data_IF_005051694174
#
_entry.id   IF_005051694174
#
_cell.length_a   1.000
_cell.length_b   1.000
_cell.length_c   1.000
_cell.angle_alpha   90.00
_cell.angle_beta   90.00
_cell.angle_gamma   90.00
#
_symmetry.space_group_name_H-M   'P 1'
#
loop_
_entity.id
_entity.type
_entity.pdbx_description
1 polymer ?
#
# COMPACT_ATOMS: atom_id res chain seq x y z
N UNK A 1 7.86 7.91 -5.77
CA UNK A 1 7.38 6.66 -5.63
C UNK A 1 7.56 5.26 -6.51
N UNK A 2 7.66 5.74 -7.45
CA UNK A 2 8.28 4.56 -8.79
C UNK A 2 9.58 3.52 -8.32
N UNK A 3 10.55 4.04 -7.80
CA UNK A 3 12.00 3.89 -7.77
C UNK A 3 12.04 3.51 -6.07
N UNK A 4 10.69 3.42 -4.91
CA UNK A 4 10.89 2.76 -3.95
C UNK A 4 9.91 1.29 -4.07
N UNK A 5 9.20 1.77 -5.03
CA UNK A 5 8.60 0.64 -6.00
C UNK A 5 9.16 -0.75 -6.33
N UNK A 6 9.77 -0.34 -6.65
CA UNK A 6 11.00 -1.50 -7.67
C UNK A 6 12.26 -2.03 -6.58
N UNK A 7 12.46 -1.29 -5.53
CA UNK A 7 13.08 -1.87 -4.40
C UNK A 7 12.47 -2.89 -3.54
N UNK A 8 11.45 -2.43 -3.46
CA UNK A 8 10.55 -3.36 -2.45
C UNK A 8 10.00 -4.79 -3.38
N UNK A 9 10.25 -4.86 -4.94
CA UNK A 9 10.10 -5.15 -5.65
C UNK A 9 10.99 -6.46 -5.76
N UNK A 10 12.47 -6.10 -6.08
CA UNK A 10 13.57 -6.21 -5.89
C UNK A 10 13.69 -7.81 -4.59
N UNK A 11 13.66 -6.69 -3.41
CA UNK A 11 14.07 -7.38 -2.25
C UNK A 11 12.74 -8.54 -1.95
N UNK A 12 11.62 -8.48 -2.77
CA UNK A 12 10.47 -9.51 -2.48
C UNK A 12 11.27 -11.05 -3.38
N UNK A 13 11.54 -10.66 -4.86
CA UNK A 13 12.26 -11.34 -5.48
C UNK A 13 13.63 -12.04 -5.03
N UNK A 14 14.61 -11.62 -4.54
CA UNK A 14 15.61 -12.06 -4.05
C UNK A 14 15.30 -12.89 -2.81
N UNK A 15 14.40 -12.74 -1.96
CA UNK A 15 13.93 -13.25 -0.84
C UNK A 15 12.69 -14.53 -1.22
N UNK A 16 12.77 -14.33 -2.79
CA UNK A 16 11.46 -15.80 -2.86
C UNK A 16 10.26 -15.27 -2.42
N UNK A 17 9.96 -14.18 -2.40
CA UNK A 17 8.83 -13.68 -1.49
C UNK A 17 7.61 -13.26 -2.62
N UNK A 18 7.83 -13.01 -3.97
CA UNK A 18 7.04 -12.30 -4.52
C UNK A 18 5.64 -12.85 -5.01
N UNK A 19 5.68 -13.76 -4.19
CA UNK A 19 4.26 -15.01 -4.90
C UNK A 19 3.14 -14.16 -3.98
N UNK A 20 2.12 -14.30 -4.58
CA UNK A 20 0.78 -14.35 -3.38
C UNK A 20 0.88 -12.51 -3.28
N UNK A 21 1.25 -11.78 -4.06
CA UNK A 21 1.01 -10.28 -3.17
C UNK A 21 0.02 -9.31 -4.27
N UNK A 22 -0.49 -8.78 -3.60
CA UNK A 22 -1.50 -7.41 -3.79
C UNK A 22 -0.66 -6.10 -4.09
N UNK A 23 -0.95 -5.92 -5.37
CA UNK A 23 -0.25 -4.30 -5.61
C UNK A 23 -1.28 -3.20 -5.94
N UNK A 24 -1.75 -2.41 -4.55
CA UNK A 24 -3.12 -1.47 -4.65
C UNK A 24 -2.60 -0.06 -5.42
N UNK A 25 -2.50 0.08 -6.57
CA UNK A 25 -2.86 1.18 -7.52
C UNK A 25 -3.76 2.87 -7.16
N UNK A 26 -3.18 3.60 -6.97
CA UNK A 26 -3.71 4.91 -6.67
C UNK A 26 -5.27 5.25 -7.86
N UNK A 27 -6.22 5.30 -6.77
CA UNK A 27 -7.67 5.90 -7.70
C UNK A 27 -6.94 7.46 -8.22
N UNK A 28 -7.22 7.81 -9.64
CA UNK A 28 -7.21 8.84 -10.19
C UNK A 28 -8.27 9.40 -9.81
N UNK A 29 -8.11 10.72 -8.95
CA UNK A 29 -8.91 12.06 -8.48
C UNK A 29 -10.01 12.73 -9.52
N UNK A 30 -8.67 12.44 -11.13
CA UNK A 30 -9.62 13.39 -12.02
C UNK A 30 -9.71 11.98 -12.56
N UNK A 31 -11.49 13.14 -13.09
CA UNK A 31 -12.55 11.56 -13.80
C UNK A 31 -12.01 11.42 -15.09
N UNK A 32 -10.87 10.95 -14.91
CA UNK A 32 -10.17 10.69 -16.62
C UNK A 32 -9.65 8.98 -16.14
N UNK A 33 -10.76 8.10 -16.56
CA UNK A 33 -10.40 6.45 -16.20
C UNK A 33 -9.07 5.88 -16.38
N UNK A 34 -8.55 6.38 -17.87
CA UNK A 34 -7.36 6.49 -18.69
C UNK A 34 -6.32 6.47 -17.62
N UNK A 35 -5.64 8.06 -16.95
CA UNK A 35 -4.69 7.87 -16.08
C UNK A 35 -4.61 6.46 -14.47
N UNK A 36 -5.31 6.26 -13.97
CA UNK A 36 -5.37 5.57 -13.11
C UNK A 36 -4.99 4.02 -14.13
N UNK A 37 -5.62 3.55 -15.25
CA UNK A 37 -5.08 2.52 -15.66
C UNK A 37 -3.88 2.87 -16.28
N UNK A 38 -3.15 3.63 -16.46
CA UNK A 38 -1.94 4.20 -17.22
C UNK A 38 -0.83 3.39 -15.90
N UNK A 39 -1.17 4.27 -14.68
CA UNK A 39 -0.31 4.08 -13.30
C UNK A 39 -0.55 2.07 -13.17
N UNK A 40 -1.28 1.53 -13.36
CA UNK A 40 -1.39 0.03 -13.02
C UNK A 40 -0.53 -0.36 -14.43
N UNK A 41 -0.67 -0.23 -15.40
CA UNK A 41 0.15 -0.90 -16.64
C UNK A 41 1.61 -0.19 -16.26
N UNK A 42 1.78 1.00 -15.87
CA UNK A 42 3.22 1.26 -15.87
C UNK A 42 4.00 0.83 -14.36
N UNK A 43 3.56 0.49 -13.65
CA UNK A 43 3.88 -0.82 -12.43
C UNK A 43 4.32 -2.10 -12.82
N UNK A 44 3.17 -2.65 -13.86
CA UNK A 44 3.31 -4.31 -14.21
C UNK A 44 4.24 -4.35 -14.90
N UNK A 45 4.40 -3.02 -16.03
CA UNK A 45 5.25 -3.04 -17.19
C UNK A 45 6.84 -2.65 -16.64
N UNK A 46 7.26 -2.52 -15.26
CA UNK A 46 8.85 -2.31 -14.21
C UNK A 46 8.76 -3.88 -14.07
N UNK A 47 7.57 -4.54 -13.85
CA UNK A 47 7.99 -5.80 -12.69
C UNK A 47 8.24 -6.54 -13.77
N UNK A 48 7.50 -6.85 -15.11
CA UNK A 48 7.57 -7.70 -16.54
C UNK A 48 8.91 -7.22 -16.82
N UNK A 49 9.66 -5.85 -16.72
CA UNK A 49 10.32 -5.54 -17.80
C UNK A 49 11.69 -6.45 -16.67
N UNK A 50 11.93 -5.97 -15.27
CA UNK A 50 13.39 -6.54 -14.70
C UNK A 50 12.74 -7.67 -13.90
N UNK A 51 11.70 -8.21 -13.71
CA UNK A 51 11.72 -9.76 -13.60
C UNK A 51 10.96 -9.98 -14.06
N UNK A 52 11.18 -10.79 -15.85
CA UNK A 52 10.26 -10.97 -16.83
C UNK A 52 9.67 -12.44 -16.07
N UNK A 53 10.49 -13.04 -15.16
CA UNK A 53 9.80 -14.38 -14.68
C UNK A 53 8.37 -14.18 -13.78
N UNK A 54 8.25 -13.04 -13.45
CA UNK A 54 7.00 -13.12 -12.44
C UNK A 54 5.75 -13.14 -13.42
N UNK A 55 5.03 -13.69 -12.86
CA UNK A 55 3.70 -13.57 -13.64
C UNK A 55 2.68 -12.63 -12.94
N UNK A 56 2.19 -11.58 -14.12
CA UNK A 56 1.86 -10.75 -13.63
C UNK A 56 0.04 -10.50 -14.07
N UNK A 57 -0.93 -10.20 -13.40
CA UNK A 57 -2.16 -9.62 -14.18
C UNK A 57 -2.77 -8.28 -13.44
N UNK A 58 -3.82 -7.60 -14.18
CA UNK A 58 -4.81 -6.87 -13.07
C UNK A 58 -5.64 -7.21 -12.72
N UNK A 59 -6.69 -6.38 -12.06
CA UNK A 59 -7.44 -6.71 -11.73
C UNK A 59 -8.34 -5.39 -11.53
N UNK A 60 -9.20 -4.94 -12.18
CA UNK A 60 -9.85 -3.62 -12.45
C UNK A 60 -11.64 -3.85 -12.56
N UNK A 61 -11.81 -2.68 -12.22
CA UNK A 61 -13.58 -2.38 -12.09
C UNK A 61 -13.51 -2.51 -13.71
N UNK A 62 -14.77 -3.78 -14.14
CA UNK A 62 -15.51 -4.17 -14.78
C UNK A 62 -14.67 -5.03 -16.00
N UNK A 63 -13.49 -5.61 -15.30
CA UNK A 63 -13.46 -7.26 -15.36
C UNK A 63 -14.74 -8.29 -15.41
N UNK A 64 -14.44 -9.13 -16.57
CA UNK A 64 -15.79 -9.96 -16.99
C UNK A 64 -15.08 -11.58 -16.46
N UNK A 65 -13.54 -11.07 -16.52
CA UNK A 65 -13.02 -12.57 -16.04
C UNK A 65 -12.58 -12.25 -14.63
N UNK A 66 -12.93 -11.86 -13.29
CA UNK A 66 -12.71 -11.33 -12.43
C UNK A 66 -12.51 -12.41 -11.70
N UNK A 67 -13.49 -13.85 -11.56
CA UNK A 67 -13.68 -14.65 -10.48
C UNK A 67 -12.14 -15.65 -11.03
N UNK A 68 -12.61 -15.69 -12.15
CA UNK A 68 -11.05 -16.81 -12.96
C UNK A 68 -9.39 -16.24 -12.92
N UNK A 69 -9.19 -14.72 -12.25
CA UNK A 69 -8.35 -14.31 -12.10
C UNK A 69 -7.85 -14.32 -10.23
N UNK A 70 -8.79 -14.49 -9.64
CA UNK A 70 -8.76 -14.46 -8.41
C UNK A 70 -8.23 -15.91 -8.19
N UNK A 71 -9.06 -16.92 -8.75
CA UNK A 71 -8.89 -18.34 -8.58
C UNK A 71 -7.17 -18.58 -9.37
N UNK A 72 -7.18 -18.04 -10.28
CA UNK A 72 -5.49 -18.08 -10.95
C UNK A 72 -4.62 -17.72 -9.60
N UNK A 73 -4.94 -16.47 -8.94
CA UNK A 73 -3.77 -16.06 -8.13
C UNK A 73 -4.24 -16.89 -7.02
N UNK A 74 -4.97 -17.42 -6.50
CA UNK A 74 -5.26 -18.25 -4.89
C UNK A 74 -4.37 -19.52 -5.60
N UNK A 75 -4.18 -20.40 -6.89
CA UNK A 75 -3.90 -21.57 -7.15
C UNK A 75 -2.18 -20.86 -7.71
N UNK A 76 -1.98 -20.13 -7.44
CA UNK A 76 -0.68 -19.63 -7.77
C UNK A 76 0.01 -19.76 -8.95
N UNK A 77 -0.83 -19.44 -9.70
CA UNK A 77 -0.55 -18.73 -11.34
C UNK A 77 -0.31 -17.85 -11.81
N UNK A 78 -0.86 -16.79 -10.89
CA UNK A 78 -0.62 -15.42 -10.61
C UNK A 78 0.70 -14.95 -9.79
N UNK A 79 1.53 -14.49 -9.84
CA UNK A 79 2.18 -14.10 -8.90
C UNK A 79 1.97 -12.51 -8.03
N UNK A 80 2.12 -11.69 -9.12
CA UNK A 80 2.01 -10.24 -8.34
C UNK A 80 0.55 -10.15 -9.13
N UNK A 81 -0.59 -9.57 -8.43
CA UNK A 81 -1.76 -8.99 -8.91
C UNK A 81 -2.00 -7.57 -8.87
N UNK A 82 -2.17 -6.53 -9.60
CA UNK A 82 -2.02 -5.66 -9.75
C UNK A 82 -3.59 -4.88 -9.59
N UNK A 83 -4.12 -3.95 -8.45
CA UNK A 83 -5.28 -3.91 -8.27
C UNK A 83 -5.87 -2.32 -8.25
N UNK A 84 -6.71 -1.80 -8.74
CA UNK A 84 -7.75 -0.32 -8.16
C UNK A 84 -8.84 -0.69 -7.81
N UNK A 85 -9.24 0.34 -6.49
CA UNK A 85 -10.39 0.10 -6.31
C UNK A 85 -11.26 -1.50 -6.23
N UNK A 86 -11.34 -2.04 -7.53
CA UNK A 86 -12.10 -3.01 -7.35
C UNK A 86 -12.20 -4.02 -5.90
N UNK A 87 -11.06 -4.16 -4.97
CA UNK A 87 -10.96 -4.78 -3.87
C UNK A 87 -12.00 -4.52 -2.54
N UNK A 88 -12.82 -2.76 -2.94
CA UNK A 88 -13.80 -2.51 -1.84
C UNK A 88 -15.00 -3.32 -2.17
N UNK A 89 -15.48 -3.61 -3.28
CA UNK A 89 -17.03 -4.48 -3.39
C UNK A 89 -16.44 -6.10 -2.78
N UNK A 90 -16.75 -6.96 -2.05
CA UNK A 90 -16.76 -8.25 -1.48
C UNK A 90 -15.95 -8.84 -1.90
N UNK A 91 -14.61 -8.69 -2.74
CA UNK A 91 -13.77 -9.38 -3.19
C UNK A 91 -13.23 -10.31 -1.91
N UNK A 92 -12.75 -11.32 -1.75
CA UNK A 92 -12.14 -12.03 -1.03
C UNK A 92 -10.98 -12.98 -0.93
N UNK A 93 -9.37 -12.53 -1.03
CA UNK A 93 -8.37 -12.50 -1.12
C UNK A 93 -7.46 -13.48 -0.66
N UNK A 94 -7.85 -14.80 0.60
CA UNK A 94 -7.39 -15.42 1.67
C UNK A 94 -6.02 -15.73 1.86
N UNK A 95 -5.62 -16.36 -0.15
CA UNK A 95 -4.40 -16.68 -0.11
C UNK A 95 -3.33 -15.54 -0.23
N UNK A 96 -3.52 -14.11 -0.18
CA UNK A 96 -2.83 -12.83 -0.66
C UNK A 96 -1.87 -12.89 0.99
N UNK A 97 -0.38 -12.92 0.67
CA UNK A 97 0.39 -12.89 1.84
C UNK A 97 1.55 -11.23 1.40
N UNK A 98 1.39 -10.82 0.44
CA UNK A 98 2.23 -9.38 0.33
C UNK A 98 1.11 -8.45 -0.34
N UNK A 99 1.02 -7.42 0.80
CA UNK A 99 0.33 -6.19 0.09
C UNK A 99 1.25 -5.00 -0.35
N UNK A 100 1.13 -4.53 -0.97
CA UNK A 100 1.79 -3.07 -1.13
C UNK A 100 1.06 -2.19 -1.97
N UNK A 101 0.82 -1.14 -1.06
CA UNK A 101 0.15 0.53 -0.81
C UNK A 101 0.80 1.16 -2.12
N UNK A 102 0.87 1.56 -3.08
CA UNK A 102 1.22 2.61 -3.86
C UNK A 102 1.03 3.99 -3.54
N UNK A 103 -0.18 4.23 -3.25
CA UNK A 103 -0.93 5.15 -2.84
C UNK A 103 -1.57 5.80 -1.41
N UNK A 104 -2.09 6.67 -1.25
CA UNK A 104 -2.98 6.82 0.10
C UNK A 104 -4.31 7.14 -0.63
N UNK A 105 -5.11 6.53 0.06
CA UNK A 105 -6.76 7.10 0.29
C UNK A 105 -6.67 7.83 1.50
N UNK A 106 -7.09 8.74 1.33
CA UNK A 106 -7.61 9.88 2.40
C UNK A 106 -8.75 9.29 3.63
N UNK A 107 -9.14 8.39 2.41
CA UNK A 107 -10.83 7.52 3.57
C UNK A 107 -9.72 6.13 4.02
N UNK A 108 -10.27 6.49 5.36
CA UNK A 108 -10.03 5.67 7.11
C UNK A 108 -10.71 3.92 6.48
N UNK A 109 -11.71 4.21 6.23
CA UNK A 109 -12.63 2.85 5.79
C UNK A 109 -12.11 2.67 4.75
N UNK A 110 -11.70 3.15 3.47
CA UNK A 110 -11.04 1.97 2.71
C UNK A 110 -9.73 1.13 2.88
N UNK A 111 -8.55 1.92 3.17
CA UNK A 111 -7.99 1.40 3.52
C UNK A 111 -7.52 0.63 4.71
N UNK A 112 -8.64 0.37 5.71
CA UNK A 112 -8.95 -0.84 6.59
C UNK A 112 -9.46 -1.55 6.49
N UNK A 113 -10.35 -1.91 5.26
CA UNK A 113 -10.94 -2.83 4.47
C UNK A 113 -10.28 -3.47 3.45
N UNK A 114 -9.04 -2.32 2.75
CA UNK A 114 -7.94 -3.27 2.14
C UNK A 114 -7.48 -4.00 2.93
N UNK A 115 -6.66 -3.61 3.77
CA UNK A 115 -5.98 -4.27 4.69
C UNK A 115 -6.49 -5.69 5.40
N UNK A 116 -7.71 -5.44 5.63
CA UNK A 116 -8.69 -6.51 6.41
C UNK A 116 -8.50 -7.75 5.36
N UNK A 117 -8.55 -7.77 3.62
CA UNK A 117 -8.58 -8.48 3.17
C UNK A 117 -7.20 -9.23 3.30
N UNK A 118 -6.21 -8.39 3.08
CA UNK A 118 -4.78 -8.83 3.36
C UNK A 118 -4.42 -10.06 4.71
N UNK A 119 -5.22 -9.21 5.20
CA UNK A 119 -4.68 -10.38 6.92
C UNK A 119 -6.10 -11.50 6.90
N UNK A 120 -6.58 -11.83 6.01
CA UNK A 120 -7.97 -13.12 6.12
C UNK A 120 -6.53 -14.18 6.65
N UNK A 121 -6.88 -14.95 7.30
CA UNK A 121 -6.28 -16.45 7.69
C UNK A 121 -6.40 -17.39 6.45
N UNK A 122 -5.07 -18.23 6.12
CA UNK A 122 -5.45 -19.29 5.33
C UNK A 122 -4.37 -20.85 5.54
N UNK A 123 -5.04 -21.27 5.69
CA UNK A 123 -4.17 -22.66 6.29
C UNK A 123 -2.76 -22.46 6.14
N UNK A 124 -2.11 -22.12 4.81
CA UNK A 124 -0.59 -21.67 3.91
C UNK A 124 0.03 -20.71 4.48
N UNK A 125 -0.23 -19.55 5.24
CA UNK A 125 -0.31 -18.37 5.15
C UNK A 125 0.00 -18.13 7.04
N UNK A 126 1.09 -17.76 7.16
CA UNK A 126 1.60 -17.27 8.44
C UNK A 126 1.22 -16.08 8.89
N UNK A 127 1.91 -15.56 8.18
CA UNK A 127 1.91 -13.78 8.38
C UNK A 127 1.21 -13.16 7.09
N UNK A 128 0.82 -11.73 6.83
CA UNK A 128 0.70 -10.61 5.88
C UNK A 128 1.72 -9.62 5.84
N UNK A 129 2.33 -9.40 4.96
CA UNK A 129 3.61 -8.37 4.88
C UNK A 129 3.09 -7.36 4.32
N UNK A 130 2.99 -5.74 5.10
CA UNK A 130 2.28 -4.74 4.56
C UNK A 130 3.70 -3.87 3.79
N UNK A 131 3.77 -3.90 2.73
CA UNK A 131 4.39 -2.36 2.61
C UNK A 131 3.13 -1.21 2.34
N UNK A 132 3.69 0.22 3.06
CA UNK A 132 2.81 1.36 2.61
C UNK A 132 3.75 2.22 2.38
N UNK A 133 3.56 2.84 0.87
CA UNK A 133 4.65 3.85 0.19
C UNK A 133 3.72 5.11 0.31
N UNK A 134 4.75 6.05 1.27
CA UNK A 134 4.27 7.16 1.56
C UNK A 134 4.79 8.13 1.11
N UNK A 135 4.57 9.77 0.97
CA UNK A 135 5.36 10.92 0.52
C UNK A 135 5.11 11.70 1.45
N UNK A 136 6.53 11.97 1.80
CA UNK A 136 6.79 12.75 2.57
C UNK A 136 7.54 14.14 2.37
N UNK A 137 7.18 15.65 2.15
CA UNK A 137 8.06 16.43 2.19
C UNK A 137 9.35 16.52 2.56
N UNK A 138 10.52 17.05 2.27
CA UNK A 138 11.74 17.43 2.32
C UNK A 138 12.28 18.47 3.49
N UNK A 139 12.08 17.31 4.44
CA UNK A 139 11.79 17.80 5.91
C UNK A 139 12.74 18.42 6.59
N UNK A 140 12.99 19.68 7.86
CA UNK A 140 13.76 19.89 8.27
C UNK A 140 14.71 21.22 7.96
N UNK A 141 13.90 21.49 6.48
CA UNK A 141 14.41 23.03 6.04
C UNK A 141 13.78 24.52 6.78
N UNK A 142 12.21 23.80 6.48
CA UNK A 142 11.44 25.08 7.13
C UNK A 142 10.88 25.47 8.42
N UNK A 143 10.83 26.86 8.69
CA UNK A 143 10.45 27.43 9.87
C UNK A 143 9.77 26.85 10.62
N UNK A 144 9.46 26.49 11.39
CA UNK A 144 8.04 25.87 12.40
C UNK A 144 7.04 26.55 12.34
N UNK A 145 7.17 27.77 12.36
CA UNK A 145 6.04 29.01 12.20
C UNK A 145 4.96 29.53 10.54
N UNK A 146 6.19 29.01 9.87
CA UNK A 146 5.54 29.30 8.36
C UNK A 146 4.03 28.45 7.77
N UNK A 147 3.75 29.19 7.27
CA UNK A 147 2.31 28.69 6.54
C UNK A 147 2.55 27.04 5.79
N UNK A 148 3.61 27.66 5.18
CA UNK A 148 4.15 26.22 4.36
C UNK A 148 4.50 25.08 5.46
N UNK A 149 5.05 25.04 6.56
CA UNK A 149 5.33 24.11 7.68
C UNK A 149 3.95 23.28 7.86
N UNK A 150 2.93 24.49 8.01
CA UNK A 150 1.33 23.98 8.67
C UNK A 150 0.91 23.24 7.42
N UNK A 151 1.02 23.09 6.44
CA UNK A 151 0.09 22.58 5.36
C UNK A 151 1.23 21.35 5.01
N UNK A 152 2.73 21.67 5.40
CA UNK A 152 3.46 20.23 5.17
C UNK A 152 3.18 19.31 6.44
N UNK A 153 2.54 19.80 7.28
CA UNK A 153 2.16 19.30 8.61
C UNK A 153 1.28 18.17 8.88
N UNK A 154 0.16 19.11 8.06
CA UNK A 154 -0.87 18.29 7.96
C UNK A 154 -1.24 17.07 6.66
N UNK A 155 -0.37 17.81 5.53
CA UNK A 155 -0.41 16.45 5.00
C UNK A 155 0.19 14.89 5.62
N UNK A 156 1.36 15.69 6.21
CA UNK A 156 2.49 14.61 6.82
C UNK A 156 1.27 13.88 7.94
N UNK A 157 0.54 14.29 8.53
CA UNK A 157 -0.55 13.80 9.46
C UNK A 157 -1.37 12.69 9.29
N UNK A 158 -2.03 13.06 8.00
CA UNK A 158 -2.80 12.45 7.06
C UNK A 158 -2.02 10.96 6.58
N UNK A 159 -1.11 10.63 6.11
CA UNK A 159 -0.03 9.80 5.71
C UNK A 159 0.32 9.01 6.90
N UNK A 160 0.70 9.55 7.99
CA UNK A 160 1.23 9.01 9.02
C UNK A 160 -0.13 8.20 9.81
N UNK A 161 -1.55 8.83 9.78
CA UNK A 161 -2.45 8.65 10.29
C UNK A 161 -2.77 6.84 9.99
N UNK A 162 -2.69 6.47 8.77
CA UNK A 162 -2.38 5.20 8.14
C UNK A 162 -1.66 4.47 8.80
N UNK A 163 -0.64 5.18 8.63
CA UNK A 163 0.98 3.86 9.37
C UNK A 163 0.68 3.70 10.37
N UNK A 164 0.70 4.75 11.23
CA UNK A 164 -0.10 5.02 12.91
C UNK A 164 -0.76 3.36 13.11
N UNK A 165 -1.86 3.26 12.40
CA UNK A 165 -2.96 2.49 12.28
C UNK A 165 -2.39 1.00 11.97
N UNK A 166 -1.67 0.87 10.70
CA UNK A 166 -1.25 -0.37 10.23
C UNK A 166 -0.30 -0.83 11.75
N UNK A 167 0.82 -0.16 12.02
CA UNK A 167 1.72 -0.12 12.63
C UNK A 167 1.37 -0.85 13.96
N UNK A 168 0.01 0.17 14.84
CA UNK A 168 -0.30 -0.63 15.72
C UNK A 168 -0.81 -2.05 15.85
N UNK A 169 -1.20 -2.70 14.80
CA UNK A 169 -1.49 -3.87 14.92
C UNK A 169 -0.26 -4.48 14.48
N UNK A 170 0.70 -4.38 14.24
CA UNK A 170 1.67 -5.15 13.32
C UNK A 170 2.79 -5.77 14.60
N UNK A 171 3.57 -6.64 14.18
CA UNK A 171 4.32 -7.65 14.80
C UNK A 171 5.55 -6.65 15.59
N UNK A 172 6.13 -5.81 14.37
CA UNK A 172 6.71 -4.93 14.35
C UNK A 172 6.77 -3.30 14.90
N UNK A 173 5.62 -2.81 15.41
CA UNK A 173 5.60 -1.87 16.07
C UNK A 173 6.53 -0.94 16.32
N UNK A 174 7.24 -1.43 16.85
CA UNK A 174 8.18 -1.47 17.57
C UNK A 174 9.75 0.03 16.77
N UNK A 175 9.95 -1.20 15.75
CA UNK A 175 10.46 -0.75 14.51
C UNK A 175 10.00 0.46 14.02
N UNK A 176 8.60 -0.04 13.40
CA UNK A 176 8.04 1.21 12.86
C UNK A 176 8.06 2.36 13.27
N UNK A 177 7.77 2.47 14.97
CA UNK A 177 8.01 3.71 15.66
C UNK A 177 8.97 4.35 15.15
N UNK A 178 10.46 3.60 15.86
CA UNK A 178 11.68 4.31 15.44
C UNK A 178 12.18 5.03 14.39
N UNK A 179 11.90 4.06 13.31
CA UNK A 179 11.58 4.59 11.84
C UNK A 179 10.96 6.22 11.31
N UNK A 180 10.44 6.80 12.35
CA UNK A 180 9.27 7.49 11.80
C UNK A 180 9.81 8.29 12.82
N UNK A 181 10.40 8.30 14.07
CA UNK A 181 10.89 8.84 14.91
C UNK A 181 11.51 10.99 14.70
N UNK A 182 12.20 10.95 13.65
CA UNK A 182 12.82 11.67 13.24
C UNK A 182 11.87 12.64 12.27
N UNK A 183 10.97 12.00 11.77
CA UNK A 183 9.72 12.71 10.87
C UNK A 183 8.52 13.33 11.95
N UNK A 184 8.21 12.82 12.94
CA UNK A 184 7.34 12.61 14.27
C UNK A 184 8.13 13.82 14.71
N UNK A 185 9.11 13.93 15.52
CA UNK A 185 9.76 15.24 16.10
C UNK A 185 9.67 16.62 15.35
N UNK A 186 10.05 16.39 14.07
CA UNK A 186 9.95 17.67 13.22
C UNK A 186 8.60 17.89 13.19
N UNK A 187 7.90 17.29 12.66
CA UNK A 187 6.50 18.50 12.77
C UNK A 187 5.72 17.91 14.19
N UNK A 188 6.01 17.60 15.45
CA UNK A 188 5.81 17.58 16.38
C UNK A 188 4.24 16.60 16.33
N UNK A 189 4.47 15.79 16.05
CA UNK A 189 3.67 14.80 15.79
C UNK A 189 3.74 13.46 17.03
N UNK A 190 2.74 13.07 17.50
CA UNK A 190 2.77 11.79 18.36
C UNK A 190 1.74 10.93 17.88
N UNK A 191 2.38 9.38 17.44
CA UNK A 191 1.54 7.95 17.09
C UNK A 191 0.42 7.65 18.02
N UNK A 192 0.48 7.64 19.10
CA UNK A 192 -0.62 7.73 20.02
C UNK A 192 -2.18 8.25 20.07
N UNK A 193 -1.78 10.06 19.68
CA UNK A 193 -2.44 10.52 19.22
C UNK A 193 -3.08 10.68 17.81
N UNK A 194 -2.12 9.98 16.64
CA UNK A 194 -2.54 9.45 15.17
C UNK A 194 -3.51 8.58 15.43
N UNK A 195 -3.40 7.68 15.99
CA UNK A 195 -4.72 6.50 16.29
C UNK A 195 -5.50 6.50 16.94
N UNK A 196 -5.64 7.41 17.77
CA UNK A 196 -7.23 8.36 18.47
C UNK A 196 -7.81 8.70 17.69
N UNK A 197 -7.26 9.98 16.86
CA UNK A 197 -8.10 10.17 16.25
C UNK A 197 -8.41 9.39 14.96
N UNK A 198 -8.01 8.29 14.52
CA UNK A 198 -8.34 7.53 13.55
C UNK A 198 -9.90 6.69 14.06
N UNK A 199 -10.00 6.14 15.54
CA UNK A 199 -10.80 5.51 15.83
C UNK A 199 -12.23 6.36 16.14
N UNK A 200 -12.17 7.83 16.20
CA UNK A 200 -13.34 9.20 15.94
C UNK A 200 -13.58 8.90 14.69
#
# INVERSE_FOLDING_TARGET
KYRVFEQIVDELVDNKKAKYCFVYAPEGKDYRIDDSQRIIETLKNMVNTIHPKIRTNTYIGGDKDKKEKLQSFADGQIDMMFAMKCLDEGVDVPRAEVGIFTSSTGNPRQFIQRRGRLLRTHPDKRFARIYDIIVVPDFGLLPGDSDTYAMERSQVRSELMRVAYFASLASNYNFACQSLQELLDYYNLEISTLIKDLQQ
#
